data_IF_137189121073
#
_entry.id   IF_137189121073
#
_cell.length_a   1.000
_cell.length_b   1.000
_cell.length_c   1.000
_cell.angle_alpha   90.00
_cell.angle_beta   90.00
_cell.angle_gamma   90.00
#
_symmetry.space_group_name_H-M   'P 1'
#
loop_
_entity.id
_entity.type
_entity.pdbx_description
1 polymer ?
#
# COMPACT_ATOMS: atom_id res chain seq x y z
N UNK A 1 -14.49 0.61 -10.16
CA UNK A 1 -13.26 1.17 -9.88
C UNK A 1 -12.06 0.11 -11.08
N UNK A 2 -10.95 0.34 -10.85
CA UNK A 2 -9.75 -0.04 -11.57
C UNK A 2 -9.86 -1.24 -11.18
N UNK A 3 -10.18 -2.26 -10.39
CA UNK A 3 -9.89 -3.28 -9.55
C UNK A 3 -11.39 -4.12 -10.63
N UNK A 4 -12.54 -3.77 -10.29
CA UNK A 4 -13.64 -4.37 -10.87
C UNK A 4 -13.24 -4.59 -12.14
N UNK A 5 -12.98 -3.83 -13.13
CA UNK A 5 -12.73 -3.16 -14.32
C UNK A 5 -11.43 -4.93 -14.74
N UNK A 6 -10.19 -4.86 -14.08
CA UNK A 6 -9.44 -5.81 -14.08
C UNK A 6 -10.11 -7.14 -13.72
N UNK A 7 -10.91 -7.24 -12.74
CA UNK A 7 -11.67 -8.59 -12.97
C UNK A 7 -12.73 -8.80 -13.18
N UNK A 8 -13.09 -8.28 -13.91
CA UNK A 8 -14.04 -7.83 -14.82
C UNK A 8 -13.28 -9.05 -16.42
N UNK A 9 -12.48 -8.23 -16.53
CA UNK A 9 -11.60 -8.39 -18.29
C UNK A 9 -11.01 -10.17 -18.13
N UNK A 10 -10.15 -10.22 -16.50
CA UNK A 10 -9.49 -11.17 -16.37
C UNK A 10 -9.57 -12.03 -15.09
N UNK A 11 -10.90 -11.81 -14.64
CA UNK A 11 -11.13 -12.44 -13.39
C UNK A 11 -10.40 -12.66 -12.24
N UNK A 12 -10.31 -13.63 -11.36
CA UNK A 12 -9.94 -12.96 -10.00
C UNK A 12 -8.23 -13.33 -10.03
N UNK A 13 -7.63 -12.40 -9.19
CA UNK A 13 -5.79 -12.31 -9.10
C UNK A 13 -5.09 -14.19 -9.22
N UNK A 14 -6.05 -14.52 -8.91
CA UNK A 14 -5.05 -16.23 -9.05
C UNK A 14 -4.84 -16.54 -10.70
N UNK A 15 -5.48 -15.48 -11.55
CA UNK A 15 -5.43 -16.16 -13.14
C UNK A 15 -4.29 -15.01 -13.32
N UNK A 16 -3.77 -13.99 -12.55
CA UNK A 16 -3.00 -13.15 -12.88
C UNK A 16 -1.73 -13.41 -13.35
N UNK A 17 -1.42 -14.80 -13.40
CA UNK A 17 0.05 -14.92 -13.21
C UNK A 17 1.15 -14.23 -12.32
N UNK A 18 0.76 -13.46 -10.72
CA UNK A 18 1.61 -13.46 -10.27
C UNK A 18 2.55 -14.31 -9.40
N UNK A 19 3.42 -13.71 -8.98
CA UNK A 19 4.85 -14.72 -8.36
C UNK A 19 4.72 -14.92 -7.22
N UNK A 20 5.05 -15.98 -6.64
CA UNK A 20 5.99 -15.48 -5.43
C UNK A 20 6.90 -15.49 -4.87
N UNK A 21 6.56 -14.32 -3.89
CA UNK A 21 8.06 -13.65 -3.94
C UNK A 21 8.40 -14.03 -2.67
N UNK A 22 9.59 -14.69 -2.12
CA UNK A 22 10.27 -15.16 -0.81
C UNK A 22 10.54 -14.02 -0.55
N UNK A 23 11.17 -13.85 0.67
CA UNK A 23 11.17 -12.48 2.07
C UNK A 23 12.19 -11.89 1.27
N UNK A 24 13.08 -12.11 0.78
CA UNK A 24 13.83 -11.45 -0.21
C UNK A 24 13.72 -11.11 -1.75
N UNK A 25 12.62 -10.17 -2.19
CA UNK A 25 12.13 -10.27 -3.12
C UNK A 25 13.65 -9.45 -4.48
N UNK A 26 13.47 -10.13 -5.52
CA UNK A 26 14.57 -10.26 -6.25
C UNK A 26 14.44 -9.69 -7.70
N UNK A 27 14.97 -9.47 -8.49
CA UNK A 27 14.78 -9.16 -10.07
C UNK A 27 13.62 -9.46 -10.61
N UNK A 28 14.22 -10.71 -10.80
CA UNK A 28 12.83 -11.97 -11.29
C UNK A 28 11.74 -11.91 -10.79
N UNK A 29 11.13 -11.53 -9.31
CA UNK A 29 9.46 -10.90 -8.92
C UNK A 29 9.23 -9.86 -9.73
N UNK A 30 9.80 -9.19 -11.02
CA UNK A 30 8.92 -8.04 -11.11
C UNK A 30 7.92 -8.57 -11.91
N UNK A 31 8.35 -9.92 -12.93
CA UNK A 31 6.90 -9.81 -14.22
C UNK A 31 5.67 -10.52 -13.36
N UNK A 32 5.73 -10.72 -11.83
CA UNK A 32 4.19 -10.77 -11.24
C UNK A 32 3.68 -9.26 -10.70
N UNK A 33 4.59 -8.43 -10.46
CA UNK A 33 4.02 -7.36 -9.71
C UNK A 33 3.70 -6.60 -11.11
N UNK A 34 4.42 -6.78 -12.49
CA UNK A 34 4.07 -6.09 -13.97
C UNK A 34 2.73 -6.12 -14.74
N UNK A 35 2.37 -7.90 -14.17
CA UNK A 35 1.20 -8.77 -14.51
C UNK A 35 -0.16 -8.25 -13.41
N UNK A 36 0.42 -7.50 -12.05
CA UNK A 36 -0.98 -7.11 -11.73
C UNK A 36 -1.29 -5.85 -11.76
N UNK A 37 0.15 -4.95 -12.47
CA UNK A 37 -0.64 -3.58 -12.81
C UNK A 37 -0.73 -3.68 -14.10
N UNK A 38 -1.15 -4.64 -15.43
CA UNK A 38 -1.60 -4.94 -16.17
C UNK A 38 -2.84 -5.22 -16.06
N UNK A 39 -3.30 -6.55 -15.04
CA UNK A 39 -4.26 -6.86 -14.81
C UNK A 39 -5.50 -5.90 -14.33
N UNK A 40 -5.01 -4.81 -13.53
CA UNK A 40 -6.12 -3.52 -12.92
C UNK A 40 -5.46 -1.68 -13.24
N UNK A 41 -4.15 -1.79 -13.08
CA UNK A 41 -2.97 -0.97 -12.97
C UNK A 41 -3.34 -0.04 -14.16
N UNK A 42 -3.87 -0.59 -15.13
CA UNK A 42 -4.03 0.18 -16.41
C UNK A 42 -5.26 1.15 -16.69
N UNK A 43 -6.11 0.88 -16.05
CA UNK A 43 -6.99 1.60 -15.76
C UNK A 43 -6.94 2.59 -14.84
N UNK A 44 -6.13 2.82 -13.99
CA UNK A 44 -5.83 4.43 -13.52
C UNK A 44 -4.97 5.17 -14.48
N UNK A 45 -5.09 6.52 -14.70
CA UNK A 45 -4.78 7.65 -15.91
C UNK A 45 -3.28 7.60 -15.13
N UNK A 46 -2.57 7.65 -15.83
CA UNK A 46 -1.08 8.07 -15.10
C UNK A 46 -0.34 9.08 -16.25
N UNK A 47 0.49 10.26 -15.84
CA UNK A 47 1.36 10.77 -16.39
C UNK A 47 2.76 10.39 -16.44
N UNK A 48 3.15 9.34 -15.68
CA UNK A 48 4.54 8.79 -15.91
C UNK A 48 4.40 7.14 -15.66
N UNK A 49 5.18 6.33 -16.36
CA UNK A 49 5.31 5.02 -16.10
C UNK A 49 6.73 5.00 -15.84
N UNK A 50 7.55 4.51 -14.76
CA UNK A 50 8.41 4.11 -14.44
C UNK A 50 8.91 2.63 -14.23
N UNK A 51 8.03 1.59 -14.09
CA UNK A 51 8.02 0.33 -14.37
C UNK A 51 8.58 0.32 -13.46
N UNK A 52 9.76 -0.90 -13.31
CA UNK A 52 10.96 -1.08 -12.10
C UNK A 52 11.81 -0.12 -11.93
N UNK A 53 12.00 0.79 -12.74
CA UNK A 53 12.89 2.09 -12.20
C UNK A 53 12.24 2.68 -11.31
N UNK A 54 13.44 3.78 -11.09
CA UNK A 54 13.77 4.76 -10.17
C UNK A 54 13.11 6.13 -10.74
N UNK A 55 12.28 7.10 -9.87
CA UNK A 55 11.89 8.34 -10.39
C UNK A 55 10.21 8.10 -9.61
N UNK A 56 9.77 7.65 -9.91
CA UNK A 56 8.47 7.53 -9.40
C UNK A 56 8.11 7.42 -7.54
N UNK A 57 9.33 7.59 -6.76
CA UNK A 57 9.02 8.10 -5.48
C UNK A 57 10.37 8.04 -4.62
N UNK A 58 9.87 9.25 -3.75
CA UNK A 58 11.03 10.12 -3.11
C UNK A 58 12.00 8.66 -2.65
N UNK A 59 13.50 9.22 -2.43
CA UNK A 59 14.59 8.35 -2.52
C UNK A 59 14.60 7.73 -0.77
N UNK A 60 13.85 8.50 -0.21
CA UNK A 60 13.49 8.22 1.48
C UNK A 60 12.01 8.24 1.99
N UNK A 61 12.00 7.40 2.62
CA UNK A 61 10.51 7.42 3.54
C UNK A 61 11.08 7.30 5.12
N UNK A 62 10.02 7.43 5.69
CA UNK A 62 10.24 7.43 7.34
C UNK A 62 9.14 7.16 7.72
N UNK A 63 9.26 6.50 8.92
CA UNK A 63 7.75 5.98 10.01
C UNK A 63 7.57 7.19 10.55
N UNK A 64 6.18 7.21 11.28
CA UNK A 64 5.87 8.51 11.95
C UNK A 64 6.40 8.55 13.25
N UNK A 65 7.31 7.81 13.76
CA UNK A 65 8.41 8.36 14.76
C UNK A 65 9.64 8.73 14.45
N UNK A 66 10.24 9.12 12.75
CA UNK A 66 11.28 9.46 12.23
C UNK A 66 12.13 8.52 12.09
N UNK A 67 12.37 7.06 12.82
CA UNK A 67 12.93 6.39 11.97
C UNK A 67 12.70 6.36 10.47
N UNK A 68 14.16 6.30 9.75
CA UNK A 68 14.02 5.84 7.84
C UNK A 68 13.71 4.27 7.74
N UNK A 69 12.52 3.73 6.85
CA UNK A 69 12.21 2.70 6.00
C UNK A 69 13.46 2.38 5.16
N UNK A 70 13.85 0.99 6.04
CA UNK A 70 14.95 -0.02 4.86
C UNK A 70 14.10 0.10 3.27
N UNK A 71 12.93 -0.34 3.62
CA UNK A 71 12.53 -1.02 2.12
C UNK A 71 12.28 0.13 1.12
N UNK A 72 13.29 0.25 0.21
CA UNK A 72 13.40 1.70 -0.55
C UNK A 72 12.20 1.27 -1.67
N UNK A 73 11.18 2.16 -1.75
CA UNK A 73 10.23 2.33 -2.51
C UNK A 73 10.72 2.74 -4.04
N UNK A 74 11.64 4.01 -4.24
CA UNK A 74 11.79 4.18 -5.70
C UNK A 74 12.88 3.22 -6.31
N UNK A 75 14.32 2.95 -5.87
CA UNK A 75 14.49 2.05 -6.63
C UNK A 75 14.48 0.28 -6.46
N UNK A 76 13.70 -0.08 -5.93
CA UNK A 76 13.18 -1.53 -5.94
C UNK A 76 12.64 -2.09 -6.82
N UNK A 77 13.54 -2.93 -7.99
CA UNK A 77 13.18 -3.34 -9.17
C UNK A 77 12.12 -4.13 -9.05
N UNK A 78 11.74 -5.18 -8.27
CA UNK A 78 10.54 -5.86 -8.41
C UNK A 78 9.22 -4.97 -8.82
N UNK A 79 8.98 -3.97 -8.14
CA UNK A 79 7.53 -3.22 -7.77
C UNK A 79 7.48 -2.44 -9.79
N UNK A 80 6.87 -2.62 -10.10
CA UNK A 80 6.07 -1.31 -10.76
C UNK A 80 5.27 -0.37 -10.70
N UNK A 81 6.07 0.62 -10.74
CA UNK A 81 5.93 1.86 -10.43
C UNK A 81 5.01 3.39 -11.32
N UNK A 82 4.10 3.99 -11.42
CA UNK A 82 3.76 5.00 -11.85
C UNK A 82 3.78 6.04 -10.80
N UNK A 83 3.51 7.02 -11.57
CA UNK A 83 3.02 8.80 -11.37
C UNK A 83 1.41 8.84 -12.02
N UNK A 84 -0.15 9.26 -11.24
CA UNK A 84 -1.30 9.26 -11.77
C UNK A 84 -1.12 10.61 -12.07
N UNK A 85 -2.23 10.82 -12.88
CA UNK A 85 -2.52 12.25 -13.80
C UNK A 85 -2.51 13.60 -12.67
N UNK A 86 -3.18 12.40 -11.10
CA UNK A 86 -3.57 13.74 -9.88
C UNK A 86 -2.07 13.78 -9.09
N UNK A 87 -0.90 13.15 -9.24
CA UNK A 87 0.19 13.45 -8.84
C UNK A 87 0.78 12.47 -7.69
N UNK A 88 0.39 11.42 -7.37
CA UNK A 88 0.06 9.89 -6.43
C UNK A 88 1.41 9.72 -7.11
N UNK A 89 1.83 8.82 -6.39
CA UNK A 89 3.02 8.18 -6.81
C UNK A 89 2.60 6.41 -6.23
N UNK A 90 2.18 5.20 -7.25
CA UNK A 90 1.78 4.07 -6.83
C UNK A 90 3.04 3.13 -7.34
N UNK A 91 2.62 2.14 -6.33
CA UNK A 91 3.60 0.77 -6.67
C UNK A 91 2.78 -0.53 -6.38
N UNK A 92 3.14 -1.21 -7.28
CA UNK A 92 2.03 -2.72 -7.72
C UNK A 92 3.30 -3.53 -7.05
N UNK A 93 3.05 -4.67 -5.91
CA UNK A 93 4.09 -5.50 -5.67
C UNK A 93 3.08 -6.70 -5.36
N UNK A 94 3.56 -7.82 -6.40
CA UNK A 94 2.45 -8.93 -6.29
C UNK A 94 4.18 -9.86 -5.22
N UNK A 95 3.37 -10.83 -4.57
CA UNK A 95 3.62 -11.40 -3.49
C UNK A 95 3.49 -13.35 -3.71
N UNK A 96 2.26 -13.29 -3.64
CA UNK A 96 1.51 -15.04 -3.97
C UNK A 96 0.67 -15.23 -5.27
N UNK A 97 1.02 -16.04 -5.65
CA UNK A 97 0.42 -16.60 -7.41
C UNK A 97 -1.06 -17.22 -6.77
N UNK A 98 -1.18 -17.72 -6.14
CA UNK A 98 -2.57 -18.20 -5.46
C UNK A 98 -3.27 -17.64 -4.65
N UNK A 99 -2.47 -16.44 -3.66
CA UNK A 99 -3.09 -15.47 -2.97
C UNK A 99 -3.23 -16.00 -1.24
N UNK A 100 -2.23 -16.60 -1.51
CA UNK A 100 -2.20 -17.48 0.45
C UNK A 100 -1.27 -16.81 1.04
N UNK A 101 -0.98 -16.00 1.04
CA UNK A 101 -0.04 -15.17 1.94
C UNK A 101 -0.48 -14.71 3.07
N UNK A 102 -0.60 -14.81 4.11
CA UNK A 102 -1.00 -14.46 5.12
C UNK A 102 -0.51 -13.54 5.88
N UNK A 103 -1.51 -12.47 6.39
CA UNK A 103 -0.87 -10.77 6.55
C UNK A 103 -1.79 -11.20 8.09
N UNK A 104 -0.65 -10.77 9.11
CA UNK A 104 -1.30 -10.93 10.48
C UNK A 104 -1.55 -9.93 11.33
N UNK A 105 -1.08 -8.81 10.35
CA UNK A 105 -1.76 -7.37 11.02
C UNK A 105 -3.16 -7.18 11.74
N UNK A 106 -3.67 -7.70 12.25
CA UNK A 106 -4.89 -7.82 12.76
C UNK A 106 -5.91 -8.47 12.67
N UNK A 107 -6.33 -8.03 11.26
CA UNK A 107 -7.20 -9.16 10.59
C UNK A 107 -6.12 -9.94 9.34
N UNK A 108 -6.70 -11.09 9.71
CA UNK A 108 -5.87 -12.07 9.56
C UNK A 108 -6.72 -12.13 7.93
N UNK A 109 -5.79 -11.92 6.88
CA UNK A 109 -6.51 -11.72 5.22
C UNK A 109 -4.82 -12.66 4.75
N UNK A 110 -5.55 -13.63 3.96
CA UNK A 110 -4.77 -13.70 2.48
C UNK A 110 -4.58 -12.73 1.58
N UNK A 111 -3.28 -12.48 1.05
CA UNK A 111 -3.59 -11.78 0.21
C UNK A 111 -2.51 -12.46 -1.31
N UNK A 112 -2.64 -11.41 -2.01
CA UNK A 112 -2.02 -11.74 -3.54
C UNK A 112 -0.82 -10.72 -3.58
N UNK A 113 -0.93 -9.72 -2.96
CA UNK A 113 -0.18 -8.80 -3.41
C UNK A 113 -0.69 -7.24 -2.46
N UNK A 114 0.89 -6.41 -2.60
CA UNK A 114 0.55 -4.67 -1.95
C UNK A 114 0.63 -3.77 -3.15
N UNK A 115 -0.43 -2.76 -3.06
CA UNK A 115 -0.33 -1.77 -3.57
C UNK A 115 0.09 -0.17 -2.35
N UNK A 116 1.51 -0.08 -2.52
CA UNK A 116 1.92 1.67 -2.03
C UNK A 116 0.92 2.74 -2.59
N UNK A 117 0.63 3.59 -1.75
CA UNK A 117 0.20 4.94 -2.51
C UNK A 117 0.69 6.71 -1.67
N UNK A 118 1.97 6.76 -2.35
CA UNK A 118 1.95 8.53 -2.06
C UNK A 118 0.98 9.11 -2.32
N UNK A 119 0.46 9.74 -1.67
CA UNK A 119 -0.64 10.56 -2.00
C UNK A 119 -0.17 12.07 -2.42
N UNK A 120 0.67 12.49 -2.11
CA UNK A 120 1.33 13.39 -2.78
C UNK A 120 2.51 13.62 -4.05
N UNK A 121 3.13 12.48 -4.34
CA UNK A 121 4.06 11.97 -4.82
C UNK A 121 5.28 12.43 -4.55
N UNK A 122 6.70 12.08 -5.53
CA UNK A 122 7.76 11.64 -4.56
C UNK A 122 8.40 13.25 -4.72
N UNK A 123 8.29 14.50 -4.55
CA UNK A 123 8.68 15.69 -4.71
C UNK A 123 8.20 16.63 -3.71
N UNK A 124 7.02 16.09 -2.65
CA UNK A 124 6.63 16.92 -1.52
C UNK A 124 5.90 16.00 -0.39
N UNK A 125 5.87 16.97 0.54
CA UNK A 125 5.53 16.10 1.82
C UNK A 125 6.65 15.63 2.76
N UNK A 126 6.61 14.74 4.06
CA UNK A 126 7.21 13.91 4.59
C UNK A 126 7.82 12.64 4.37
N UNK A 127 7.30 12.54 3.28
CA UNK A 127 7.54 11.30 2.48
C UNK A 127 7.49 10.05 4.35
N UNK A 128 6.24 10.09 4.90
CA UNK A 128 6.03 9.75 6.51
C UNK A 128 5.10 8.40 5.97
N UNK A 129 4.84 7.47 6.31
CA UNK A 129 4.12 6.21 6.55
C UNK A 129 3.01 6.50 7.49
N UNK A 130 1.63 6.75 7.26
CA UNK A 130 0.32 6.99 7.60
C UNK A 130 0.33 8.52 7.80
N UNK A 131 1.18 9.44 7.46
CA UNK A 131 0.62 10.29 6.43
C UNK A 131 0.88 10.74 5.35
N UNK A 132 1.95 10.90 4.73
CA UNK A 132 2.01 10.86 3.41
C UNK A 132 1.62 9.20 2.25
N UNK A 133 2.61 8.34 2.85
CA UNK A 133 2.50 6.79 2.15
C UNK A 133 1.44 5.95 2.91
N UNK A 134 0.42 5.61 2.12
CA UNK A 134 -0.77 4.47 2.51
C UNK A 134 -0.31 2.99 1.96
N UNK A 135 -0.53 2.16 2.66
CA UNK A 135 -0.67 0.59 1.71
C UNK A 135 -2.45 0.14 1.61
N UNK A 136 -2.41 -0.86 0.78
CA UNK A 136 -3.96 -1.67 0.28
C UNK A 136 -3.46 -3.37 0.23
N UNK A 137 -3.95 -3.93 0.43
CA UNK A 137 -3.65 -5.03 0.41
C UNK A 137 -4.44 -5.66 -1.20
N UNK A 138 -4.15 -6.56 -1.93
CA UNK A 138 -4.75 -6.76 -2.81
C UNK A 138 -4.73 -8.61 -2.81
N UNK A 139 -6.41 -8.93 -2.19
CA UNK A 139 -6.38 -10.07 -2.03
C UNK A 139 -7.48 -10.44 -2.99
N UNK A 140 -7.80 -12.04 -2.73
CA UNK A 140 -8.88 -12.61 -3.99
C UNK A 140 -9.53 -12.04 -4.20
N UNK A 141 -10.39 -11.31 -3.41
CA UNK A 141 -11.95 -11.03 -3.61
C UNK A 141 -11.93 -9.43 -3.50
N UNK A 142 -10.55 -8.72 -3.56
CA UNK A 142 -10.97 -7.42 -3.71
C UNK A 142 -9.46 -6.49 -3.32
N UNK A 143 -9.40 -5.16 -3.12
CA UNK A 143 -8.51 -4.66 -2.45
C UNK A 143 -9.02 -3.65 -1.83
N UNK A 144 -8.27 -3.79 -0.56
CA UNK A 144 -8.69 -3.90 0.94
C UNK A 144 -7.37 -2.76 1.93
N UNK A 145 -7.63 -1.41 2.37
CA UNK A 145 -6.73 -1.19 3.31
C UNK A 145 -6.16 -1.52 4.09
N UNK A 146 -4.73 -1.16 4.27
CA UNK A 146 -3.78 -2.22 5.15
C UNK A 146 -4.22 -1.83 6.70
N UNK A 147 -4.52 -2.45 7.56
CA UNK A 147 -4.66 -2.57 8.71
C UNK A 147 -6.29 -3.01 9.39
N UNK A 148 -5.98 -3.56 10.90
CA UNK A 148 -7.25 -3.57 11.57
C UNK A 148 -8.10 -2.75 12.48
N UNK A 149 -9.06 -2.99 12.73
CA UNK A 149 -10.28 -1.93 13.54
C UNK A 149 -10.40 -2.50 14.78
N UNK A 150 -8.96 -2.25 15.13
CA UNK A 150 -8.82 -3.09 16.99
C UNK A 150 -7.89 -1.57 17.08
N UNK A 151 -7.77 -1.83 18.95
CA UNK A 151 -7.09 -0.44 19.67
C UNK A 151 -5.95 -1.11 19.43
N UNK A 152 -5.70 -2.53 19.29
CA UNK A 152 -4.69 -3.05 19.01
C UNK A 152 -3.61 -2.66 18.30
N UNK A 153 -4.15 -2.50 17.10
CA UNK A 153 -3.38 -2.37 16.14
C UNK A 153 -3.19 -0.47 15.92
N UNK A 154 -4.21 -0.02 16.02
CA UNK A 154 -3.99 1.87 15.91
C UNK A 154 -2.89 2.05 17.10
N UNK A 155 -2.66 1.28 18.67
CA UNK A 155 -1.79 1.65 19.57
C UNK A 155 -0.05 1.25 18.98
N UNK A 156 -0.32 -0.07 18.49
CA UNK A 156 1.00 -0.28 17.99
C UNK A 156 1.57 -0.45 17.20
N UNK A 157 0.95 -0.14 16.18
CA UNK A 157 1.23 -0.12 14.60
C UNK A 157 1.14 1.63 14.06
N UNK A 158 0.05 1.68 14.18
CA UNK A 158 -0.55 3.11 13.44
C UNK A 158 0.01 4.65 14.31
N UNK A 159 -0.60 4.52 15.68
CA UNK A 159 -0.11 5.70 16.47
C UNK A 159 1.80 5.91 16.42
N UNK A 160 2.27 4.35 16.35
CA UNK A 160 3.61 4.35 17.03
C UNK A 160 4.46 4.43 15.61
N UNK A 161 4.25 4.14 14.63
CA UNK A 161 5.15 3.96 13.16
C UNK A 161 4.31 4.30 12.08
N UNK A 162 3.26 4.33 11.99
CA UNK A 162 2.86 4.75 11.07
C UNK A 162 2.12 4.21 10.15
N UNK A 163 2.46 2.43 10.67
CA UNK A 163 1.95 1.21 9.95
C UNK A 163 0.56 1.12 10.05
N UNK A 164 -0.14 0.60 9.06
CA UNK A 164 -1.46 -0.34 9.13
C UNK A 164 -2.58 0.57 9.22
N UNK A 165 -2.24 1.98 9.13
CA UNK A 165 -3.25 3.12 9.36
C UNK A 165 -3.81 3.27 8.50
N UNK A 166 -4.38 2.77 7.39
CA UNK A 166 -4.77 3.08 6.03
C UNK A 166 -6.22 3.08 5.98
N UNK A 167 -6.57 2.00 6.75
CA UNK A 167 -7.84 1.60 7.56
C UNK A 167 -8.83 2.34 8.28
N UNK A 168 -7.96 2.69 9.31
CA UNK A 168 -8.39 4.67 9.89
C UNK A 168 -8.72 5.75 8.78
N UNK A 169 -7.67 5.88 8.34
CA UNK A 169 -8.12 7.10 7.30
C UNK A 169 -9.23 6.91 6.48
N UNK A 170 -9.41 5.89 5.94
CA UNK A 170 -10.51 5.33 5.07
C UNK A 170 -12.15 5.21 6.29
N UNK A 171 -11.92 4.63 7.14
CA UNK A 171 -13.21 4.87 7.82
C UNK A 171 -13.00 5.52 8.58
N UNK A 172 -12.42 6.74 9.02
CA UNK A 172 -12.82 7.68 10.12
C UNK A 172 -12.40 9.16 9.32
N UNK A 173 -12.14 9.39 8.20
CA UNK A 173 -11.56 10.02 7.16
C UNK A 173 -10.70 11.30 7.73
N UNK A 174 -9.86 10.84 8.67
CA UNK A 174 -9.05 11.73 9.41
C UNK A 174 -7.45 10.90 9.61
N UNK A 175 -6.53 11.49 9.73
CA UNK A 175 -5.10 11.24 10.42
C UNK A 175 -4.79 11.86 11.87
N UNK A 176 -5.60 12.19 12.75
CA UNK A 176 -5.96 12.77 14.12
C UNK A 176 -4.75 11.68 14.78
N UNK A 177 -4.39 10.19 14.96
CA UNK A 177 -3.64 9.81 15.51
C UNK A 177 -2.08 10.54 15.30
N UNK A 178 -1.99 11.33 14.34
CA UNK A 178 -0.60 11.83 14.48
C UNK A 178 -0.55 13.18 15.32
N UNK A 179 -1.49 13.26 15.74
CA UNK A 179 -1.83 14.76 16.65
C UNK A 179 -2.27 14.13 18.11
N UNK A 180 -3.01 13.24 18.29
CA UNK A 180 -4.03 12.63 19.84
C UNK A 180 -3.15 11.39 20.06
N UNK A 181 -3.09 10.86 21.27
CA UNK A 181 -3.02 9.82 21.73
C UNK A 181 -4.27 8.56 22.29
N UNK A 182 -5.28 9.70 22.38
CA UNK A 182 -6.82 8.93 23.29
C UNK A 182 -7.19 8.88 22.19
N UNK A 183 -7.50 8.30 21.09
CA UNK A 183 -8.01 7.71 19.84
C UNK A 183 -8.44 6.31 19.92
N UNK A 184 -9.64 5.61 19.36
CA UNK A 184 -9.96 4.44 19.65
C UNK A 184 -10.93 3.90 18.52
N UNK A 185 -11.03 2.66 18.43
CA UNK A 185 -12.52 2.29 17.48
C UNK A 185 -13.56 2.54 17.68
N UNK A 186 -13.87 2.00 18.81
CA UNK A 186 -15.05 2.25 19.95
C UNK A 186 -15.34 2.87 20.46
N UNK A 187 -14.41 4.17 20.46
CA UNK A 187 -14.50 5.33 20.96
C UNK A 187 -14.47 7.04 20.78
N UNK A 188 -13.41 7.48 21.10
CA UNK A 188 -12.83 8.85 20.40
C UNK A 188 -12.20 8.74 19.23
N UNK A 189 -12.62 9.40 17.59
CA UNK A 189 -11.80 9.16 16.51
C UNK A 189 -11.48 10.39 15.41
N UNK A 190 -11.42 10.78 16.97
CA UNK A 190 -11.11 13.04 16.58
C UNK A 190 -11.06 13.88 17.40
N UNK A 191 -9.35 14.15 17.29
CA UNK A 191 -8.56 14.57 18.46
C UNK A 191 -9.55 16.18 19.21
N UNK A 192 -9.64 16.33 20.21
CA UNK A 192 -10.49 17.56 20.67
C UNK A 192 -9.98 18.78 19.95
N UNK A 193 -10.83 19.81 19.99
CA UNK A 193 -10.28 20.87 19.59
C UNK A 193 -9.64 21.41 20.69
#
# INVERSE_FOLDING_TARGET
DAYEQGFAEHGSPVKWELNDVSDYATNEDYEGSKNMYNAFGVYIKKKKDCQGKSGCFADKYFFSNGAERTDDLNTAPHRYKIITNDNMSMAFHAYSHDCSRVQEAGDIRTICGLVFVDINGPNKGKNTMGDDLFVFYLAEDGIFPQGAATDTCLYSDCMAKGEHCTKWVIENENRDYLKCKDLSWSGKTKCSK
#
